data_IF_781277552454
#
_entry.id   IF_781277552454
#
_cell.length_a   1.000
_cell.length_b   1.000
_cell.length_c   1.000
_cell.angle_alpha   90.00
_cell.angle_beta   90.00
_cell.angle_gamma   90.00
#
_symmetry.space_group_name_H-M   'P 1'
#
loop_
_entity.id
_entity.type
_entity.pdbx_description
1 polymer ?
#
# COMPACT_ATOMS: atom_id res chain seq x y z
N UNK A 1 4.65 10.30 -16.86
CA UNK A 1 4.21 9.73 -15.99
C UNK A 1 3.53 8.31 -15.59
N UNK A 2 4.12 7.59 -14.44
CA UNK A 2 4.80 6.44 -14.33
C UNK A 2 2.70 5.39 -14.72
N UNK A 3 3.11 4.20 -15.02
CA UNK A 3 1.63 3.57 -15.66
C UNK A 3 0.94 3.58 -14.23
N UNK A 4 1.73 3.22 -12.70
CA UNK A 4 0.66 3.06 -11.25
C UNK A 4 0.02 3.93 -10.91
N UNK A 5 0.30 5.61 -11.60
CA UNK A 5 -0.19 6.35 -11.12
C UNK A 5 -1.68 6.94 -12.52
N UNK A 6 -1.86 5.99 -13.14
CA UNK A 6 -3.07 6.25 -14.01
C UNK A 6 -4.04 5.29 -13.43
N UNK A 7 -3.79 4.33 -12.07
CA UNK A 7 -4.68 3.57 -11.68
C UNK A 7 -5.84 4.26 -10.89
N UNK A 8 -7.08 3.37 -10.95
CA UNK A 8 -8.38 4.48 -9.77
C UNK A 8 -7.45 3.81 -8.45
N UNK A 9 -7.65 4.86 -7.51
CA UNK A 9 -7.70 4.72 -6.11
C UNK A 9 -7.86 3.24 -5.42
N UNK A 10 -8.93 2.65 -5.63
CA UNK A 10 -9.53 1.20 -5.38
C UNK A 10 -8.88 -0.06 -5.55
N UNK A 11 -7.97 0.36 -6.78
CA UNK A 11 -7.55 -0.27 -7.67
C UNK A 11 -5.96 -0.42 -6.79
N UNK A 12 -5.43 0.73 -6.40
CA UNK A 12 -4.25 0.70 -5.75
C UNK A 12 -4.52 0.29 -4.29
N UNK A 13 -5.86 0.85 -4.13
CA UNK A 13 -5.97 -0.31 -2.31
C UNK A 13 -5.97 -1.50 -1.96
N UNK A 14 -6.67 -2.35 -3.70
CA UNK A 14 -6.51 -3.90 -3.53
C UNK A 14 -5.38 -4.23 -3.48
N UNK A 15 -4.47 -3.68 -4.70
CA UNK A 15 -2.72 -4.08 -4.24
C UNK A 15 -2.04 -3.56 -3.01
N UNK A 16 -2.20 -3.01 -2.44
CA UNK A 16 -1.50 -2.49 -1.02
C UNK A 16 -2.14 -3.94 -0.31
N UNK A 17 -3.64 -4.09 -0.22
CA UNK A 17 -3.82 -5.28 1.06
C UNK A 17 -3.59 -6.31 0.54
N UNK A 18 -3.04 -6.81 -0.78
CA UNK A 18 -2.85 -8.18 -1.08
C UNK A 18 -1.50 -8.03 -0.94
N UNK A 19 -0.60 -6.94 -1.25
CA UNK A 19 1.29 -6.95 -0.79
C UNK A 19 1.12 -7.11 1.14
N UNK A 20 0.39 -6.42 1.46
CA UNK A 20 0.45 -6.81 2.84
C UNK A 20 0.02 -7.70 3.63
N UNK A 21 -0.84 -8.56 3.17
CA UNK A 21 -1.27 -9.93 3.24
C UNK A 21 0.19 -10.91 2.94
N UNK A 22 0.98 -11.02 2.44
CA UNK A 22 1.60 -11.63 1.75
C UNK A 22 3.14 -10.81 1.44
N UNK A 23 3.63 -10.72 2.95
CA UNK A 23 4.82 -9.76 2.86
C UNK A 23 6.08 -10.39 2.42
N UNK A 24 6.74 -10.19 1.57
CA UNK A 24 8.21 -11.03 1.41
C UNK A 24 8.95 -11.55 2.56
N UNK A 25 9.76 -12.60 2.46
CA UNK A 25 10.24 -13.42 3.63
C UNK A 25 11.54 -12.68 3.83
N UNK A 26 11.81 -12.34 5.10
CA UNK A 26 12.38 -11.57 5.81
C UNK A 26 12.34 -9.70 5.57
N UNK A 27 11.37 -9.26 5.16
CA UNK A 27 11.44 -7.80 5.17
C UNK A 27 11.92 -6.84 7.14
N UNK A 28 12.80 -6.83 6.54
CA UNK A 28 13.11 -5.63 8.33
C UNK A 28 12.23 -4.46 8.52
N UNK A 29 11.70 -4.17 7.08
CA UNK A 29 10.34 -2.67 7.47
C UNK A 29 8.76 -3.50 7.41
N UNK A 30 8.03 -3.07 7.51
CA UNK A 30 6.46 -3.10 7.48
C UNK A 30 6.29 -2.79 6.44
N UNK A 31 5.96 -3.84 5.09
CA UNK A 31 5.07 -3.47 4.19
C UNK A 31 4.06 -2.45 4.28
N UNK A 32 3.68 -2.32 5.19
CA UNK A 32 2.87 -0.80 5.46
C UNK A 32 3.24 0.64 5.19
N UNK A 33 4.28 0.51 6.00
CA UNK A 33 4.97 1.75 5.73
C UNK A 33 5.84 2.09 4.53
N UNK A 34 6.49 1.26 4.45
CA UNK A 34 7.35 0.98 3.07
C UNK A 34 6.27 1.71 1.68
N UNK A 35 5.44 0.74 1.44
CA UNK A 35 4.22 1.14 0.23
C UNK A 35 3.72 2.71 0.49
N UNK A 36 3.38 3.03 1.85
CA UNK A 36 2.98 4.43 2.20
C UNK A 36 4.06 5.32 2.06
N UNK A 37 5.15 5.08 2.18
CA UNK A 37 6.35 6.00 1.98
C UNK A 37 6.68 6.38 0.61
N UNK A 38 6.39 6.06 -0.70
CA UNK A 38 6.32 5.55 -2.11
C UNK A 38 6.38 7.08 -2.76
N UNK A 39 5.27 7.39 -2.05
CA UNK A 39 4.71 9.18 -2.91
C UNK A 39 3.16 9.54 -2.05
N UNK A 40 3.17 11.09 -2.01
CA UNK A 40 1.92 11.68 -1.50
C UNK A 40 0.73 10.67 -1.96
N UNK A 41 0.55 10.46 -2.75
CA UNK A 41 -0.59 9.90 -3.45
C UNK A 41 -1.01 8.95 -2.82
N UNK A 42 -0.11 7.70 -2.97
CA UNK A 42 0.29 6.70 -2.04
C UNK A 42 -0.10 6.58 -0.68
N UNK A 43 0.14 7.39 -0.28
CA UNK A 43 0.39 7.40 1.44
C UNK A 43 -1.48 7.86 1.54
N UNK A 44 -1.97 9.08 0.83
CA UNK A 44 -3.40 9.24 0.71
C UNK A 44 -4.40 7.92 0.90
N UNK A 45 -3.69 6.63 -0.13
CA UNK A 45 -4.77 6.36 -0.85
C UNK A 45 -4.53 4.62 0.47
N UNK A 46 -3.62 4.72 1.42
CA UNK A 46 -3.28 3.59 2.11
C UNK A 46 -3.90 4.59 3.38
N UNK A 47 -3.75 5.93 3.91
CA UNK A 47 -4.20 6.21 5.03
C UNK A 47 -6.20 6.17 4.69
N UNK A 48 -6.29 6.09 3.64
CA UNK A 48 -8.28 6.37 3.36
C UNK A 48 -8.82 4.47 3.32
N UNK A 49 -7.92 3.51 3.34
CA UNK A 49 -8.13 2.03 3.01
C UNK A 49 -8.13 1.38 4.83
N UNK A 50 -8.72 1.43 6.18
CA UNK A 50 -8.83 1.42 7.46
C UNK A 50 -7.81 -0.30 7.44
N UNK A 51 -8.71 -1.14 6.54
CA UNK A 51 -8.42 -2.43 6.31
C UNK A 51 -7.04 -2.48 6.51
N UNK A 52 -6.35 -1.99 5.65
CA UNK A 52 -5.05 -2.03 5.38
C UNK A 52 -3.87 -1.49 6.85
N UNK A 53 -4.40 -1.08 8.05
CA UNK A 53 -3.97 -0.88 9.24
C UNK A 53 -4.30 -1.98 10.22
N UNK A 54 -5.60 -2.43 9.72
CA UNK A 54 -6.12 -3.82 10.76
C UNK A 54 -5.13 -4.83 11.42
N UNK A 55 -4.21 -5.10 10.57
CA UNK A 55 -3.62 -5.89 10.91
C UNK A 55 -2.15 -5.69 12.13
N UNK A 56 -1.70 -5.80 12.67
CA UNK A 56 -1.09 -5.55 13.78
C UNK A 56 0.08 -6.71 14.45
#
# INVERSE_FOLDING_TARGET
LSPVARLPNEILALIFLHAIQSPAPNSALLSQLVISSVCRAWRTVALSTPEYWATI
#
